data_IF_156235459027
#
_entry.id   IF_156235459027
#
_cell.length_a   1.000
_cell.length_b   1.000
_cell.length_c   1.000
_cell.angle_alpha   90.00
_cell.angle_beta   90.00
_cell.angle_gamma   90.00
#
_symmetry.space_group_name_H-M   'P 1'
#
loop_
_entity.id
_entity.type
_entity.pdbx_description
1 polymer ?
#
# COMPACT_ATOMS: atom_id res chain seq x y z
N UNK A 1 -11.31 -17.31 56.77
CA UNK A 1 -11.07 -15.81 56.33
C UNK A 1 -11.26 -15.05 55.42
N UNK A 2 -12.11 -15.21 54.28
CA UNK A 2 -11.77 -14.68 53.09
C UNK A 2 -11.80 -13.69 52.81
N UNK A 3 -10.82 -12.79 52.70
CA UNK A 3 -11.02 -11.36 52.68
C UNK A 3 -11.49 -10.37 51.15
N UNK A 4 -12.54 -10.28 51.26
CA UNK A 4 -13.63 -10.18 50.36
C UNK A 4 -13.71 -8.16 49.65
N UNK A 5 -12.14 -8.65 49.20
CA UNK A 5 -11.61 -7.22 48.83
C UNK A 5 -12.97 -6.61 47.97
N UNK A 6 -12.63 -5.12 48.32
CA UNK A 6 -14.18 -3.76 47.98
C UNK A 6 -13.94 -3.83 46.54
N UNK A 7 -15.34 -3.91 45.82
CA UNK A 7 -14.91 -3.51 44.48
C UNK A 7 -14.04 -2.29 43.85
N UNK A 8 -13.74 -1.16 44.84
CA UNK A 8 -13.27 0.15 44.38
C UNK A 8 -11.33 -0.59 44.79
N UNK A 9 -11.09 -1.26 45.60
CA UNK A 9 -10.07 -1.87 45.79
C UNK A 9 -9.24 -2.83 44.40
N UNK A 10 -10.07 -3.49 44.45
CA UNK A 10 -10.35 -4.60 43.10
C UNK A 10 -10.15 -3.75 41.83
N UNK A 11 -10.57 -2.44 41.65
CA UNK A 11 -10.42 -1.68 40.75
C UNK A 11 -9.09 -1.06 40.98
N UNK A 12 -8.78 -0.60 41.79
CA UNK A 12 -6.80 0.30 41.98
C UNK A 12 -6.08 -0.74 41.46
N UNK A 13 -6.20 -2.05 42.14
CA UNK A 13 -5.40 -3.32 41.60
C UNK A 13 -5.46 -3.54 40.42
N UNK A 14 -6.05 -3.54 39.46
CA UNK A 14 -6.70 -4.23 38.26
C UNK A 14 -6.03 -3.27 37.29
N UNK A 15 -5.64 -1.69 37.46
CA UNK A 15 -5.25 0.06 36.75
C UNK A 15 -3.73 -0.80 36.66
N UNK A 16 -3.00 -1.14 37.55
CA UNK A 16 -1.51 -1.62 37.63
C UNK A 16 -1.11 -2.35 37.20
N UNK A 17 -1.97 -3.80 37.29
CA UNK A 17 -1.59 -5.09 36.51
C UNK A 17 -1.85 -4.50 34.67
N UNK A 18 -2.63 -4.23 34.42
CA UNK A 18 -2.91 -3.95 33.30
C UNK A 18 -2.18 -3.32 32.29
N UNK A 19 -1.69 -1.99 33.34
CA UNK A 19 -0.57 -0.88 32.57
C UNK A 19 0.95 -1.60 32.44
N UNK A 20 0.74 -2.58 33.88
CA UNK A 20 2.20 -3.61 33.34
C UNK A 20 2.19 -4.60 31.87
N UNK A 21 1.33 -4.74 31.76
CA UNK A 21 0.70 -5.76 30.84
C UNK A 21 0.77 -5.26 29.52
N UNK A 22 0.61 -4.25 29.35
CA UNK A 22 0.98 -3.09 28.70
C UNK A 22 2.28 -2.79 28.12
N UNK A 23 3.17 -2.38 28.92
CA UNK A 23 4.57 -2.27 29.29
C UNK A 23 5.73 -3.02 28.67
N UNK A 24 5.01 -4.61 29.37
CA UNK A 24 5.66 -6.02 29.04
C UNK A 24 5.23 -6.24 27.46
N UNK A 25 3.99 -5.75 26.82
CA UNK A 25 4.04 -6.04 25.39
C UNK A 25 4.81 -4.78 24.85
N UNK A 26 5.10 -3.74 24.90
CA UNK A 26 5.73 -2.96 24.33
C UNK A 26 7.47 -3.50 24.11
N UNK A 27 7.68 -4.08 25.64
CA UNK A 27 9.34 -4.41 25.56
C UNK A 27 9.68 -5.49 24.61
N UNK A 28 8.76 -6.24 25.21
CA UNK A 28 8.31 -7.57 23.62
C UNK A 28 8.80 -7.19 22.45
N UNK A 29 8.16 -6.02 21.68
CA UNK A 29 7.88 -5.49 21.00
C UNK A 29 9.57 -4.92 20.54
N UNK A 30 9.72 -4.29 20.89
CA UNK A 30 10.94 -3.24 21.23
C UNK A 30 12.46 -4.31 21.06
N UNK A 31 12.41 -5.87 22.15
CA UNK A 31 13.19 -6.56 21.36
C UNK A 31 12.64 -7.79 20.16
N UNK A 32 11.63 -7.40 19.79
CA UNK A 32 11.40 -8.13 18.52
C UNK A 32 11.80 -7.66 17.36
N UNK A 33 11.94 -6.15 17.50
CA UNK A 33 12.30 -4.60 16.47
C UNK A 33 14.10 -4.79 16.15
N UNK A 34 14.60 -5.29 17.31
CA UNK A 34 15.88 -5.69 17.35
C UNK A 34 16.27 -6.59 16.73
N UNK A 35 16.09 -7.84 17.01
CA UNK A 35 16.24 -9.14 16.05
C UNK A 35 15.97 -8.21 15.07
N UNK A 36 14.73 -8.32 13.97
CA UNK A 36 14.38 -8.17 12.78
C UNK A 36 15.10 -7.07 12.39
N UNK A 37 15.94 -6.36 13.02
CA UNK A 37 16.53 -5.15 11.88
C UNK A 37 18.06 -5.23 12.46
N UNK A 38 18.79 -6.99 13.05
CA UNK A 38 19.80 -6.90 13.20
C UNK A 38 21.19 -6.63 12.53
N UNK A 39 20.66 -6.88 11.25
CA UNK A 39 21.81 -6.89 10.46
C UNK A 39 21.81 -4.63 10.02
N UNK A 40 21.21 -3.88 10.49
CA UNK A 40 20.92 -2.75 10.11
C UNK A 40 21.62 -2.21 11.20
N UNK A 41 21.21 -2.46 12.57
CA UNK A 41 21.92 -2.60 13.85
C UNK A 41 23.74 -2.35 13.51
N UNK A 42 24.28 -3.72 12.81
CA UNK A 42 25.28 -4.16 12.90
C UNK A 42 26.08 -2.97 11.97
N UNK A 43 25.72 -2.82 10.65
CA UNK A 43 25.80 -1.62 9.93
C UNK A 43 25.88 -0.45 10.77
N UNK A 44 24.96 0.21 11.32
CA UNK A 44 25.05 1.55 11.83
C UNK A 44 25.96 2.06 12.84
N UNK A 45 25.92 0.91 13.80
CA UNK A 45 26.64 0.34 15.58
C UNK A 45 27.25 -0.89 15.59
N UNK A 46 27.99 -1.44 14.89
CA UNK A 46 28.49 -2.82 15.26
C UNK A 46 29.09 -3.07 16.61
N UNK A 47 29.39 -2.08 17.48
CA UNK A 47 30.06 -2.52 18.95
C UNK A 47 29.49 -1.90 19.88
N UNK A 48 28.51 -1.43 19.95
CA UNK A 48 27.36 -0.49 21.17
C UNK A 48 26.51 -1.37 21.56
N UNK A 49 26.33 -1.19 22.25
CA UNK A 49 25.09 -1.64 23.86
C UNK A 49 23.99 -0.45 22.96
N UNK A 50 22.65 -1.05 22.04
CA UNK A 50 21.55 -0.62 22.00
C UNK A 50 20.44 -0.43 22.93
N UNK A 51 20.61 0.98 23.39
CA UNK A 51 19.32 1.87 24.29
C UNK A 51 18.63 1.46 22.94
N UNK A 52 16.97 1.76 23.89
CA UNK A 52 15.66 1.54 23.81
C UNK A 52 15.40 3.20 22.29
N UNK A 53 15.85 3.80 22.90
CA UNK A 53 15.99 4.81 21.86
C UNK A 53 16.71 4.75 20.51
N UNK A 54 18.00 4.50 20.38
CA UNK A 54 18.84 3.87 18.89
C UNK A 54 17.67 2.93 18.81
N UNK A 55 17.25 1.69 19.05
CA UNK A 55 16.55 0.30 18.12
C UNK A 55 15.47 1.57 17.59
N UNK A 56 14.77 2.36 18.12
CA UNK A 56 13.75 2.88 17.95
C UNK A 56 14.44 4.01 16.54
N UNK A 57 14.93 4.65 16.69
CA UNK A 57 15.47 5.50 15.81
C UNK A 57 15.90 4.90 14.21
N UNK A 58 16.73 3.64 14.73
CA UNK A 58 17.01 2.42 13.50
C UNK A 58 15.69 2.18 12.65
N UNK A 59 15.22 1.75 13.53
CA UNK A 59 13.67 1.26 12.87
C UNK A 59 12.88 2.26 11.94
N UNK A 60 12.81 3.54 12.71
CA UNK A 60 12.28 4.56 12.07
C UNK A 60 13.09 5.24 10.75
N UNK A 61 14.16 5.08 10.87
CA UNK A 61 15.25 5.22 9.78
C UNK A 61 14.95 4.20 8.08
N UNK A 62 15.12 3.01 9.05
CA UNK A 62 14.66 1.54 8.13
C UNK A 62 13.44 1.67 7.23
N UNK A 63 12.12 2.17 8.07
CA UNK A 63 10.96 2.71 7.46
C UNK A 63 10.41 3.61 6.97
N UNK A 64 11.50 4.71 6.74
CA UNK A 64 11.40 5.77 6.10
C UNK A 64 12.20 5.76 4.56
N UNK A 65 13.01 4.82 4.84
CA UNK A 65 13.68 4.58 3.61
C UNK A 65 13.09 3.30 3.05
N UNK A 66 12.63 2.43 3.40
CA UNK A 66 11.55 1.28 2.72
C UNK A 66 10.41 2.07 1.67
N UNK A 67 9.79 3.11 2.45
CA UNK A 67 8.90 3.92 2.26
C UNK A 67 9.22 4.75 0.95
N UNK A 68 10.16 5.10 0.71
CA UNK A 68 10.97 5.87 -0.52
C UNK A 68 11.17 5.01 -1.55
N UNK A 69 11.63 3.96 -1.56
CA UNK A 69 11.64 2.84 -2.32
C UNK A 69 10.60 2.11 -2.79
N UNK A 70 9.42 1.87 -2.01
CA UNK A 70 8.19 1.59 -2.35
C UNK A 70 7.31 2.36 -3.15
N UNK A 71 7.35 4.10 -2.89
CA UNK A 71 6.75 4.75 -3.62
C UNK A 71 7.38 5.36 -5.03
N UNK A 72 8.73 4.76 -5.33
CA UNK A 72 9.72 4.93 -5.98
C UNK A 72 9.02 3.83 -7.31
N UNK A 73 8.94 2.66 -6.72
CA UNK A 73 9.03 1.14 -7.05
C UNK A 73 7.40 1.54 -7.16
N UNK A 74 6.31 2.23 -6.61
CA UNK A 74 4.66 1.90 -7.01
C UNK A 74 4.19 2.65 -8.08
N UNK A 75 5.24 3.97 -8.19
CA UNK A 75 5.03 5.10 -9.12
C UNK A 75 5.63 4.39 -10.73
N UNK A 76 6.97 3.50 -10.45
CA UNK A 76 7.32 3.20 -11.63
C UNK A 76 7.22 1.30 -11.83
N UNK A 77 6.45 0.76 -11.12
CA UNK A 77 5.32 -0.67 -11.30
C UNK A 77 4.09 -0.27 -12.10
N UNK A 78 5.11 0.48 -13.72
CA UNK A 78 4.09 -0.32 -14.44
C UNK A 78 2.80 0.23 -14.96
N UNK A 79 1.91 1.20 -14.97
CA UNK A 79 0.60 1.29 -15.59
C UNK A 79 1.64 1.70 -17.25
N UNK A 80 2.36 1.24 -17.60
CA UNK A 80 2.76 1.80 -18.70
C UNK A 80 3.19 0.69 -19.00
N UNK A 81 4.07 -0.18 -18.49
CA UNK A 81 4.92 -1.66 -19.13
C UNK A 81 3.35 -2.41 -18.34
N UNK A 82 2.32 -2.54 -17.78
CA UNK A 82 1.07 -3.41 -17.45
C UNK A 82 0.20 -3.01 -18.76
N UNK A 83 0.12 -1.84 -19.33
CA UNK A 83 -0.77 -1.10 -20.32
C UNK A 83 -0.47 -2.19 -21.71
N UNK A 84 1.06 -2.07 -22.14
CA UNK A 84 1.67 -2.53 -23.29
C UNK A 84 1.66 -4.11 -23.38
N UNK A 85 1.82 -4.23 -22.11
CA UNK A 85 1.62 -5.75 -21.67
C UNK A 85 0.31 -6.57 -22.11
N UNK A 86 -0.59 -5.89 -21.55
CA UNK A 86 -2.43 -6.00 -21.56
C UNK A 86 -2.73 -5.73 -23.15
N UNK A 87 -1.99 -4.92 -23.91
CA UNK A 87 -2.04 -4.46 -25.27
C UNK A 87 -1.69 -5.55 -25.84
N UNK A 88 -0.39 -5.59 -26.01
CA UNK A 88 0.33 -6.93 -26.70
C UNK A 88 -0.46 -8.41 -26.45
N UNK A 89 -0.84 -8.88 -25.46
CA UNK A 89 -1.65 -9.78 -25.46
C UNK A 89 -3.19 -9.94 -25.91
N UNK A 90 -3.35 -8.52 -25.84
CA UNK A 90 -4.92 -7.81 -26.58
C UNK A 90 -4.76 -8.41 -28.05
N UNK A 91 -3.49 -8.05 -28.48
CA UNK A 91 -3.11 -7.88 -30.13
C UNK A 91 -2.58 -9.14 -30.67
N UNK A 92 -2.21 -9.96 -29.66
CA UNK A 92 -1.85 -11.37 -30.00
C UNK A 92 -2.76 -11.96 -30.23
N UNK A 93 -4.39 -12.20 -29.29
CA UNK A 93 -5.41 -13.41 -29.23
C UNK A 93 -6.22 -12.68 -30.81
N UNK A 94 -6.49 -11.38 -30.69
CA UNK A 94 -7.05 -10.79 -31.74
C UNK A 94 -6.23 -11.52 -33.60
N UNK A 95 -4.77 -11.68 -33.65
CA UNK A 95 -4.23 -12.28 -34.17
C UNK A 95 -4.68 -13.88 -34.40
N UNK A 96 -4.21 -13.86 -33.26
CA UNK A 96 -4.88 -16.28 -33.36
C UNK A 96 -6.07 -15.79 -33.54
N UNK A 97 -7.01 -15.56 -33.06
CA UNK A 97 -8.66 -15.32 -33.86
C UNK A 97 -8.43 -15.79 -35.28
N UNK A 98 -8.05 -14.14 -36.14
CA UNK A 98 -8.34 -14.01 -37.45
C UNK A 98 -7.19 -15.06 -38.33
N UNK A 99 -6.56 -15.80 -37.57
CA UNK A 99 -5.94 -17.11 -38.12
C UNK A 99 -6.79 -18.32 -38.01
N UNK A 100 -7.70 -18.37 -37.29
CA UNK A 100 -8.68 -19.30 -36.71
C UNK A 100 -9.81 -19.28 -37.96
N UNK A 101 -10.15 -18.07 -38.10
CA UNK A 101 -11.16 -17.96 -38.58
C UNK A 101 -10.73 -17.04 -40.24
N UNK A 102 -11.16 -17.48 -40.74
CA UNK A 102 -10.43 -16.93 -42.34
C UNK A 102 -11.32 -15.46 -42.69
N UNK A 103 -10.80 -14.62 -42.22
CA UNK A 103 -11.30 -13.88 -42.59
C UNK A 103 -11.21 -12.54 -44.17
N UNK A 104 -11.77 -11.64 -44.61
CA UNK A 104 -11.55 -11.47 -45.10
C UNK A 104 -10.20 -10.55 -45.04
N UNK A 105 -9.35 -10.62 -45.73
CA UNK A 105 -8.12 -9.69 -46.02
C UNK A 105 -8.02 -8.55 -45.66
N UNK A 106 -9.12 -7.95 -46.13
CA UNK A 106 -9.13 -6.71 -45.75
C UNK A 106 -9.07 -6.00 -44.26
N UNK A 107 -10.59 -6.96 -43.46
CA UNK A 107 -10.61 -6.59 -42.37
C UNK A 107 -9.02 -6.90 -41.37
N UNK A 108 -8.65 -7.86 -41.85
CA UNK A 108 -7.45 -7.97 -41.30
C UNK A 108 -6.21 -6.98 -41.13
N UNK A 109 -6.14 -6.56 -42.58
CA UNK A 109 -5.12 -5.17 -42.73
C UNK A 109 -5.97 -4.33 -41.71
N UNK A 110 -7.28 -3.64 -41.93
CA UNK A 110 -7.44 -2.38 -41.25
C UNK A 110 -7.19 -2.75 -39.50
N UNK A 111 -7.51 -3.95 -39.24
CA UNK A 111 -7.16 -4.00 -37.73
C UNK A 111 -5.70 -3.90 -37.49
N UNK A 112 -4.80 -4.37 -38.23
CA UNK A 112 -3.37 -4.50 -37.72
C UNK A 112 -2.73 -3.19 -37.73
N UNK A 113 -4.10 -2.42 -38.57
CA UNK A 113 -3.36 -0.44 -38.54
C UNK A 113 -3.99 -0.11 -37.91
N UNK A 114 -5.02 -0.40 -37.25
CA UNK A 114 -5.65 0.46 -36.00
C UNK A 114 -4.05 -0.28 -35.04
N UNK A 115 -3.97 -1.25 -34.86
CA UNK A 115 -2.97 -1.64 -33.32
C UNK A 115 -2.41 -0.78 -33.50
N UNK A 116 -1.38 -0.80 -34.70
CA UNK A 116 0.03 -0.18 -35.25
C UNK A 116 -0.54 1.24 -34.84
N UNK A 117 -1.15 1.81 -34.83
CA UNK A 117 -1.61 3.63 -34.76
C UNK A 117 -2.01 3.81 -33.56
N UNK A 118 -2.31 2.79 -32.63
CA UNK A 118 -2.72 3.09 -30.94
C UNK A 118 -0.91 3.21 -30.44
N UNK A 119 -0.22 2.75 -31.09
CA UNK A 119 1.04 2.39 -30.00
C UNK A 119 1.66 3.82 -30.59
N UNK A 120 1.69 4.20 -31.28
CA UNK A 120 2.19 5.81 -31.72
C UNK A 120 1.62 6.82 -31.66
N UNK A 121 0.79 6.53 -30.56
CA UNK A 121 -0.16 8.19 -30.13
C UNK A 121 0.18 8.15 -28.52
N UNK A 122 1.58 7.40 -27.91
CA UNK A 122 1.99 7.66 -26.61
C UNK A 122 3.22 8.54 -26.88
N UNK A 123 3.28 9.51 -27.85
CA UNK A 123 4.93 10.43 -27.98
C UNK A 123 3.86 12.00 -28.35
N UNK A 124 4.51 12.84 -27.49
CA UNK A 124 4.33 14.48 -27.68
C UNK A 124 3.33 14.98 -26.88
N UNK A 125 3.90 15.04 -25.37
CA UNK A 125 3.91 16.41 -24.92
C UNK A 125 3.41 16.39 -23.77
N UNK A 126 4.59 16.83 -23.02
CA UNK A 126 5.05 17.14 -21.32
C UNK A 126 3.79 18.26 -20.88
N UNK A 127 2.82 18.26 -20.09
CA UNK A 127 2.40 19.69 -19.35
C UNK A 127 1.22 18.86 -18.46
N UNK A 128 1.64 18.75 -17.34
CA UNK A 128 1.66 18.36 -15.89
C UNK A 128 0.39 18.64 -15.72
N UNK A 129 -0.80 18.36 -16.14
CA UNK A 129 -2.34 19.22 -15.79
C UNK A 129 -3.31 17.77 -16.32
N UNK A 130 -4.24 17.34 -15.32
CA UNK A 130 -5.08 16.85 -15.04
C UNK A 130 -5.84 15.81 -16.50
N UNK A 131 -5.15 14.31 -16.29
CA UNK A 131 -6.22 13.15 -16.77
C UNK A 131 -6.02 12.42 -16.05
N UNK A 132 -7.57 12.29 -15.28
CA UNK A 132 -7.97 10.94 -14.67
C UNK A 132 -7.84 9.76 -15.48
N UNK A 133 -7.94 8.64 -15.03
CA UNK A 133 -8.47 7.40 -15.74
C UNK A 133 -9.66 7.69 -16.68
N UNK A 134 -9.07 6.69 -17.99
CA UNK A 134 -10.97 6.53 -18.54
C UNK A 134 -11.58 5.87 -17.84
N UNK A 135 -12.91 6.90 -17.63
CA UNK A 135 -13.84 6.01 -17.16
C UNK A 135 -14.43 5.03 -17.97
N UNK A 136 -14.38 3.71 -17.61
CA UNK A 136 -14.95 2.35 -17.94
C UNK A 136 -16.99 2.38 -17.94
N UNK A 137 -17.92 2.17 -19.23
CA UNK A 137 -19.24 2.76 -19.12
C UNK A 137 -19.57 1.24 -18.85
N UNK A 138 -20.42 1.76 -17.56
CA UNK A 138 -20.82 0.49 -16.83
C UNK A 138 -22.24 1.46 -15.77
N UNK A 139 -22.91 2.10 -16.40
CA UNK A 139 -24.29 2.69 -16.06
C UNK A 139 -25.11 1.54 -15.58
N UNK A 140 -24.93 0.89 -13.90
CA UNK A 140 -26.61 0.56 -13.28
C UNK A 140 -26.12 1.70 -11.88
N UNK A 141 -27.34 2.50 -12.20
CA UNK A 141 -27.91 3.33 -11.13
C UNK A 141 -28.36 2.95 -10.03
N UNK A 142 -27.83 2.53 -8.83
CA UNK A 142 -28.44 2.13 -7.65
C UNK A 142 -28.32 3.43 -6.44
N UNK A 143 -29.64 3.78 -6.60
CA UNK A 143 -30.00 5.02 -5.30
C UNK A 143 -29.74 4.40 -4.21
N UNK A 144 -28.85 5.46 -3.46
CA UNK A 144 -28.84 4.96 -1.86
C UNK A 144 -29.17 6.37 -1.24
N UNK A 145 -30.21 6.80 -0.39
CA UNK A 145 -30.33 7.94 -0.09
C UNK A 145 -29.79 8.84 0.94
N UNK A 146 -29.21 9.89 0.85
CA UNK A 146 -28.64 10.90 2.02
C UNK A 146 -28.20 10.52 3.35
N UNK A 147 -26.84 10.31 4.20
CA UNK A 147 -26.70 10.81 5.28
C UNK A 147 -25.80 11.80 5.79
N UNK A 148 -26.14 12.62 6.73
CA UNK A 148 -25.05 13.87 7.30
C UNK A 148 -24.03 13.85 7.57
N UNK A 149 -23.32 14.70 7.35
CA UNK A 149 -21.79 15.36 7.64
C UNK A 149 -21.34 14.73 8.90
N UNK A 150 -19.91 14.77 9.80
CA UNK A 150 -19.38 15.50 10.46
C UNK A 150 -17.75 15.57 9.74
N UNK A 151 -17.23 16.19 10.05
CA UNK A 151 -15.68 16.91 9.65
C UNK A 151 -14.98 15.73 10.90
N UNK A 152 -13.99 15.56 9.91
CA UNK A 152 -13.05 14.50 11.07
C UNK A 152 -12.16 15.36 11.39
N UNK A 153 -12.25 15.69 12.80
CA UNK A 153 -10.95 15.90 13.90
C UNK A 153 -9.45 14.68 14.03
N UNK A 154 -8.68 15.91 14.19
CA UNK A 154 -7.64 14.80 14.23
C UNK A 154 -7.77 13.94 15.75
N UNK A 155 -6.73 12.87 15.27
CA UNK A 155 -7.20 12.12 16.54
C UNK A 155 -6.19 12.03 17.55
N UNK A 156 -6.62 12.70 18.60
CA UNK A 156 -5.97 13.64 19.53
C UNK A 156 -4.95 12.43 20.70
N UNK A 157 -3.71 11.92 20.26
CA UNK A 157 -3.42 11.01 20.36
C UNK A 157 -3.10 11.03 21.79
N UNK A 158 -3.89 10.23 22.97
CA UNK A 158 -4.55 10.71 24.17
C UNK A 158 -3.17 9.49 25.20
N UNK A 159 -2.41 9.76 25.79
CA UNK A 159 -1.85 9.34 26.64
C UNK A 159 -2.92 8.62 27.94
N UNK A 160 -2.58 7.04 27.99
CA UNK A 160 -3.73 6.35 28.76
C UNK A 160 -2.77 6.94 30.42
#
# INVERSE_FOLDING_TARGET
MEEKLLPKEKNKLRKPVVEKMRRDRINSSIEQLKLLLEKEFQRHQPNSKLEKADILEVAVSYLKQQSQLQDQTFIHKNLEQDFNSGYLRCLKEAMHFLSYYEPKKETQVQLIKHFCKAQMGADVTYSPALRGPPLSPCLFARKQPAQKTVAAAPTIWRPW
#
